data_IF_270008220608
#
_entry.id   IF_270008220608
#
_cell.length_a   1.000
_cell.length_b   1.000
_cell.length_c   1.000
_cell.angle_alpha   90.00
_cell.angle_beta   90.00
_cell.angle_gamma   90.00
#
_symmetry.space_group_name_H-M   'P 1'
#
loop_
_entity.id
_entity.type
_entity.pdbx_description
1 polymer ?
#
# COMPACT_ATOMS: atom_id res chain seq x y z
N UNK A 1 -10.51 7.15 -6.46
CA UNK A 1 -9.90 6.29 -5.15
C UNK A 1 -8.83 5.58 -5.84
N UNK A 2 -7.87 5.13 -5.41
CA UNK A 2 -6.66 4.23 -6.08
C UNK A 2 -7.10 3.18 -4.96
N UNK A 3 -7.19 1.47 -5.43
CA UNK A 3 -7.27 0.26 -5.11
C UNK A 3 -5.78 -0.03 -4.80
N UNK A 4 -4.77 -0.39 -6.30
CA UNK A 4 -4.12 -0.77 -6.19
C UNK A 4 -2.66 -0.26 -7.48
N UNK A 5 -1.76 -0.32 -6.91
CA UNK A 5 -0.88 0.02 -8.27
C UNK A 5 0.24 -1.36 -8.11
N UNK A 6 0.61 -1.71 -9.86
CA UNK A 6 1.36 -2.84 -10.00
C UNK A 6 2.08 -2.23 -11.07
N UNK A 7 3.30 -2.93 -11.25
CA UNK A 7 4.38 -2.77 -12.48
C UNK A 7 4.01 -3.93 -13.59
N UNK A 8 4.05 -3.27 -14.93
CA UNK A 8 4.45 -3.60 -16.30
C UNK A 8 5.60 -3.37 -16.75
N UNK A 9 5.25 -4.31 -17.78
CA UNK A 9 6.67 -4.12 -18.72
C UNK A 9 7.04 -2.77 -19.31
N UNK A 10 5.67 -2.20 -19.08
CA UNK A 10 5.91 -0.31 -19.93
C UNK A 10 6.42 0.46 -18.74
N UNK A 11 5.92 0.21 -17.72
CA UNK A 11 6.31 0.91 -16.48
C UNK A 11 5.10 0.48 -15.27
N UNK A 12 3.76 1.28 -15.09
CA UNK A 12 2.89 0.73 -14.06
C UNK A 12 1.08 0.66 -14.85
N UNK A 13 0.36 0.66 -13.85
CA UNK A 13 -0.93 0.34 -13.76
C UNK A 13 -1.58 0.97 -12.12
N UNK A 14 -2.07 1.80 -12.28
CA UNK A 14 -2.71 2.74 -11.21
C UNK A 14 -4.38 1.96 -11.63
N UNK A 15 -4.27 1.13 -10.34
CA UNK A 15 -6.07 0.81 -10.48
C UNK A 15 -7.20 1.70 -9.55
N UNK A 16 -7.72 1.77 -10.28
CA UNK A 16 -8.66 2.96 -9.74
C UNK A 16 -10.26 2.27 -9.73
N UNK A 17 -11.17 2.86 -8.38
CA UNK A 17 -12.50 1.94 -8.76
C UNK A 17 -13.11 2.12 -9.73
N UNK A 18 -13.05 2.91 -10.92
CA UNK A 18 -13.96 3.08 -12.21
C UNK A 18 -12.80 3.13 -13.54
N UNK A 19 -11.53 3.09 -12.91
CA UNK A 19 -10.75 3.15 -14.16
C UNK A 19 -9.18 2.79 -13.90
N UNK A 20 -8.57 2.59 -15.09
CA UNK A 20 -6.98 1.86 -15.17
C UNK A 20 -6.65 3.28 -15.22
N UNK A 21 -5.33 3.74 -15.27
CA UNK A 21 -4.65 4.90 -15.15
C UNK A 21 -3.32 4.11 -15.49
N UNK A 22 -2.29 3.98 -16.61
CA UNK A 22 -1.28 3.44 -17.33
C UNK A 22 0.44 4.59 -16.81
N UNK A 23 1.37 4.80 -16.38
CA UNK A 23 1.92 5.65 -16.57
C UNK A 23 3.42 4.87 -16.48
N UNK A 24 4.35 5.57 -16.97
CA UNK A 24 5.39 5.13 -17.66
C UNK A 24 6.66 4.64 -16.57
N UNK A 25 6.43 5.25 -15.39
CA UNK A 25 7.07 5.25 -13.98
C UNK A 25 6.71 3.97 -13.29
N UNK A 26 7.84 3.31 -12.41
CA UNK A 26 7.46 2.27 -11.92
C UNK A 26 6.54 2.64 -10.56
N UNK A 27 5.60 1.30 -10.16
CA UNK A 27 5.14 1.70 -9.00
C UNK A 27 5.55 2.78 -7.78
N UNK A 28 6.84 1.90 -7.64
CA UNK A 28 7.84 2.65 -6.41
C UNK A 28 8.03 4.40 -6.70
N UNK A 29 7.83 4.54 -7.71
CA UNK A 29 8.17 5.87 -8.58
C UNK A 29 6.85 6.72 -8.15
N UNK A 30 5.66 6.12 -8.54
CA UNK A 30 4.34 6.42 -8.03
C UNK A 30 4.08 6.97 -6.50
N UNK A 31 4.26 5.85 -5.75
CA UNK A 31 4.48 6.23 -4.24
C UNK A 31 5.64 7.21 -4.14
N UNK A 32 6.51 7.27 -4.44
CA UNK A 32 7.39 8.10 -4.25
C UNK A 32 6.68 10.13 -4.47
N UNK A 33 5.99 10.05 -6.17
CA UNK A 33 5.32 11.35 -5.93
C UNK A 33 4.10 11.63 -5.54
N UNK A 34 3.42 10.53 -4.76
CA UNK A 34 2.25 10.69 -4.20
C UNK A 34 2.79 11.15 -3.03
N UNK A 35 3.74 11.34 -2.39
CA UNK A 35 4.47 11.65 -1.44
C UNK A 35 4.97 13.35 -1.24
N UNK A 36 5.74 13.54 -2.82
CA UNK A 36 6.06 14.90 -3.10
C UNK A 36 4.79 15.57 -3.04
N UNK A 37 3.77 15.20 -3.63
CA UNK A 37 2.50 15.98 -3.88
C UNK A 37 1.58 16.00 -2.22
N UNK A 38 1.92 15.53 -1.70
CA UNK A 38 1.65 15.63 0.31
C UNK A 38 3.02 16.23 1.25
N UNK A 39 4.00 17.33 -0.03
CA UNK A 39 4.78 17.87 0.77
C UNK A 39 6.12 17.12 1.77
N UNK A 40 6.27 15.92 1.24
CA UNK A 40 6.76 15.17 1.92
C UNK A 40 7.45 14.38 1.41
N UNK A 41 9.03 13.33 1.98
CA UNK A 41 9.31 12.15 1.05
C UNK A 41 9.22 10.87 1.54
N UNK A 42 9.14 9.91 0.68
CA UNK A 42 9.37 8.23 0.43
C UNK A 42 10.25 8.34 2.00
N UNK A 43 11.96 8.83 1.26
CA UNK A 43 12.44 7.69 1.93
C UNK A 43 12.92 9.22 3.83
N UNK A 44 12.27 9.90 3.67
CA UNK A 44 12.41 10.79 5.10
C UNK A 44 11.10 9.85 6.18
N UNK A 45 9.89 9.60 5.06
CA UNK A 45 8.70 8.73 6.04
C UNK A 45 9.47 7.42 6.13
N UNK A 46 10.00 6.68 5.31
CA UNK A 46 10.56 5.18 5.72
C UNK A 46 11.91 5.39 7.16
N UNK A 47 12.65 6.25 6.88
CA UNK A 47 13.63 7.05 7.97
C UNK A 47 12.87 7.33 9.53
N UNK A 48 11.84 7.87 9.36
CA UNK A 48 11.37 8.09 10.63
C UNK A 48 10.39 6.84 11.24
N UNK A 49 9.59 6.17 10.25
CA UNK A 49 9.05 5.16 10.94
C UNK A 49 10.00 3.94 11.42
N UNK A 50 10.84 3.94 10.51
CA UNK A 50 11.56 2.96 10.80
C UNK A 50 12.19 2.74 12.59
N UNK A 51 12.83 3.96 12.41
CA UNK A 51 13.62 4.25 14.00
C UNK A 51 12.09 4.94 15.18
N UNK A 52 10.94 5.16 14.72
CA UNK A 52 10.00 5.23 15.35
C UNK A 52 9.46 3.63 15.87
N UNK A 53 9.25 2.84 15.23
CA UNK A 53 8.67 1.46 15.33
C UNK A 53 9.51 0.07 15.26
N UNK A 54 10.79 0.57 15.22
CA UNK A 54 12.13 -0.14 14.92
C UNK A 54 11.44 -2.00 14.09
N UNK A 55 11.29 -1.21 12.80
CA UNK A 55 10.79 -1.92 11.87
C UNK A 55 11.60 -1.51 10.43
N UNK A 56 12.05 -2.82 9.37
CA UNK A 56 13.18 -2.45 8.95
C UNK A 56 12.54 -2.72 7.42
N UNK A 57 11.79 -3.71 7.63
CA UNK A 57 11.22 -3.98 6.07
C UNK A 57 9.64 -4.23 5.51
N UNK A 58 9.17 -3.99 4.35
CA UNK A 58 8.00 -3.67 4.36
C UNK A 58 6.80 -2.84 4.88
N UNK A 59 7.87 -1.54 5.20
CA UNK A 59 6.63 -0.46 6.02
C UNK A 59 5.60 0.01 5.27
N UNK A 60 4.37 -0.47 5.76
CA UNK A 60 3.41 0.47 5.15
C UNK A 60 3.27 2.36 4.75
N UNK A 61 3.08 2.85 4.27
CA UNK A 61 2.96 4.48 3.50
C UNK A 61 1.78 4.55 4.07
N UNK A 62 1.52 5.97 5.03
CA UNK A 62 0.57 6.61 5.33
C UNK A 62 0.94 7.76 4.77
N UNK A 63 0.36 8.50 3.34
CA UNK A 63 0.57 9.84 2.47
C UNK A 63 -0.63 10.44 3.12
N UNK A 64 -1.67 10.44 3.34
CA UNK A 64 -3.16 11.07 3.55
C UNK A 64 -4.13 10.27 3.84
N UNK A 65 -5.61 10.45 4.34
CA UNK A 65 -6.13 9.65 4.26
C UNK A 65 -6.39 8.70 3.48
N UNK A 66 -6.77 8.95 2.06
CA UNK A 66 -6.94 8.33 1.11
C UNK A 66 -5.85 7.76 0.30
N UNK A 67 -5.09 7.56 0.74
CA UNK A 67 -3.53 6.95 0.05
C UNK A 67 -2.68 6.60 1.41
N UNK A 68 -2.90 5.38 1.78
CA UNK A 68 -2.89 4.44 2.56
C UNK A 68 -2.49 2.98 2.20
N UNK A 69 -0.79 3.03 1.71
CA UNK A 69 -0.08 1.48 1.00
C UNK A 69 0.26 0.83 1.56
N UNK A 70 -0.30 -0.81 1.46
CA UNK A 70 0.80 -1.84 2.06
C UNK A 70 1.42 -2.27 0.84
N UNK A 71 2.76 -2.64 0.77
CA UNK A 71 3.49 -3.32 -0.12
C UNK A 71 3.51 -4.91 0.14
N UNK A 72 3.34 -5.40 -0.74
CA UNK A 72 2.91 -7.10 -0.41
C UNK A 72 4.19 -7.86 -0.41
N UNK A 73 5.51 -7.15 -1.27
CA UNK A 73 6.41 -7.70 -1.18
C UNK A 73 7.98 -6.74 -0.98
N UNK A 74 8.86 -7.26 -1.27
CA UNK A 74 10.00 -5.89 -1.16
C UNK A 74 9.40 -5.14 -1.65
N UNK A 75 10.07 -3.73 -1.74
CA UNK A 75 9.79 -2.44 -2.37
C UNK A 75 9.99 -2.43 -3.82
N UNK A 76 11.32 -2.80 -3.94
CA UNK A 76 12.27 -3.24 -4.81
C UNK A 76 11.59 -4.72 -5.78
N UNK A 77 11.39 -5.44 -5.40
CA UNK A 77 10.55 -6.46 -6.35
C UNK A 77 9.59 -6.33 -7.51
N UNK A 78 10.11 -6.15 -8.70
CA UNK A 78 9.20 -6.04 -9.55
C UNK A 78 7.69 -6.32 -9.49
N UNK A 79 7.38 -7.51 -9.27
CA UNK A 79 6.18 -8.12 -9.06
C UNK A 79 5.34 -7.56 -7.39
N UNK A 80 6.01 -6.65 -6.94
CA UNK A 80 5.63 -5.83 -5.60
C UNK A 80 4.05 -5.19 -5.92
N UNK A 81 2.87 -5.55 -5.34
CA UNK A 81 1.99 -4.77 -5.39
C UNK A 81 1.76 -3.87 -4.39
N UNK A 82 1.16 -2.43 -4.82
CA UNK A 82 1.04 -1.62 -3.05
C UNK A 82 -0.50 -1.97 -3.09
N UNK A 83 -1.29 -2.39 -2.24
CA UNK A 83 -2.31 -2.14 -1.62
C UNK A 83 -3.08 -0.57 -0.93
N UNK A 84 -4.05 0.07 -1.83
CA UNK A 84 -4.18 0.49 -1.09
C UNK A 84 -5.44 0.67 0.04
N UNK A 85 -5.04 0.93 1.75
CA UNK A 85 -6.19 0.17 2.68
C UNK A 85 -7.31 0.65 2.46
N UNK A 86 -7.05 2.16 2.73
CA UNK A 86 -8.40 3.12 2.49
C UNK A 86 -9.48 2.82 1.65
N UNK A 87 -8.81 2.41 0.48
CA UNK A 87 -9.92 1.68 -0.46
C UNK A 87 -10.63 0.50 -0.07
N UNK A 88 -10.23 -0.48 1.07
CA UNK A 88 -10.46 -1.97 1.29
C UNK A 88 -11.73 -1.86 2.30
N UNK A 89 -13.22 -2.91 1.55
CA UNK A 89 -14.03 -2.93 2.82
C UNK A 89 -13.83 -4.21 3.43
N UNK A 90 -13.47 -4.77 2.83
CA UNK A 90 -12.69 -6.07 4.20
C UNK A 90 -11.39 -7.07 3.75
N UNK A 91 -11.32 -7.95 4.20
CA UNK A 91 -10.69 -8.73 3.80
C UNK A 91 -10.84 -10.63 4.21
N UNK A 92 -10.48 -11.41 3.66
CA UNK A 92 -10.62 -12.59 4.34
C UNK A 92 -9.83 -13.64 3.91
N UNK A 93 -9.60 -14.93 4.13
CA UNK A 93 -8.81 -15.90 4.46
C UNK A 93 -9.71 -16.74 3.43
N UNK A 94 -9.02 -17.22 1.86
CA UNK A 94 -10.06 -17.73 0.55
C UNK A 94 -8.09 -19.02 0.45
N UNK A 95 -8.76 -20.58 0.55
CA UNK A 95 -7.84 -21.32 0.23
C UNK A 95 -6.40 -20.98 0.52
N UNK A 96 -6.23 -21.07 1.42
CA UNK A 96 -4.59 -20.53 2.19
C UNK A 96 -4.30 -18.79 1.26
N UNK A 97 -5.04 -18.59 0.38
CA UNK A 97 -4.62 -16.95 -0.15
C UNK A 97 -5.28 -15.96 0.99
N UNK A 98 -4.89 -14.52 0.51
CA UNK A 98 -6.11 -13.61 0.99
C UNK A 98 -6.75 -12.66 -0.39
N UNK A 99 -8.20 -12.62 -0.21
CA UNK A 99 -8.97 -12.28 -0.66
C UNK A 99 -9.46 -10.85 -0.51
N UNK A 100 -8.99 -9.49 -1.09
CA UNK A 100 -9.15 -8.82 -0.68
C UNK A 100 -10.47 -8.04 -1.34
N UNK A 101 -11.50 -7.29 -0.60
CA UNK A 101 -12.53 -6.60 -1.15
C UNK A 101 -12.64 -4.91 -0.81
N UNK A 102 -12.95 -4.62 -2.53
CA UNK A 102 -12.33 -3.19 -2.41
C UNK A 102 -14.04 -2.24 -2.22
N UNK A 103 -14.19 -1.39 -2.27
CA UNK A 103 -15.41 0.10 -2.01
C UNK A 103 -16.38 -0.60 -2.99
N UNK A 104 -15.69 -0.65 -4.37
CA UNK A 104 -16.56 -1.18 -5.13
C UNK A 104 -17.05 -2.35 -5.71
N UNK A 105 -16.98 -3.42 -4.37
CA UNK A 105 -17.13 -4.94 -4.11
C UNK A 105 -16.34 -5.33 -5.52
N UNK A 106 -15.51 -5.38 -5.68
CA UNK A 106 -14.00 -6.19 -6.87
C UNK A 106 -13.49 -6.83 -5.78
N UNK A 107 -13.00 -7.89 -5.74
CA UNK A 107 -12.07 -8.76 -5.33
C UNK A 107 -10.72 -8.91 -5.90
N UNK A 108 -10.10 -8.71 -5.23
CA UNK A 108 -8.00 -8.97 -5.76
C UNK A 108 -7.59 -10.37 -4.93
N UNK A 109 -7.60 -11.30 -5.42
CA UNK A 109 -6.95 -12.75 -4.69
C UNK A 109 -5.17 -12.58 -4.88
N UNK A 110 -4.79 -12.20 -3.72
CA UNK A 110 -3.34 -11.93 -3.61
C UNK A 110 -2.53 -13.02 -3.20
N UNK A 111 -1.63 -13.16 -3.99
CA UNK A 111 -0.58 -14.31 -3.25
C UNK A 111 0.36 -14.34 -1.91
N UNK A 112 -0.34 -13.94 -0.80
CA UNK A 112 0.38 -13.75 0.29
C UNK A 112 -0.52 -14.27 1.60
N UNK A 113 -0.37 -15.19 2.18
CA UNK A 113 -0.81 -15.48 3.62
C UNK A 113 -1.33 -14.45 4.39
N UNK A 114 -3.04 -15.01 4.62
CA UNK A 114 -3.60 -13.90 5.53
C UNK A 114 -2.72 -13.55 6.62
N UNK A 115 -2.66 -14.13 7.48
CA UNK A 115 -1.45 -14.09 9.18
C UNK A 115 -0.39 -12.70 8.54
N UNK A 116 0.13 -13.04 7.22
CA UNK A 116 1.14 -12.11 6.80
C UNK A 116 0.64 -10.72 6.39
N UNK A 117 -0.66 -10.66 5.84
CA UNK A 117 -1.73 -9.77 5.30
C UNK A 117 -1.45 -8.35 6.84
N UNK A 118 -2.44 -9.08 7.62
CA UNK A 118 -3.06 -8.56 8.85
C UNK A 118 -1.51 -8.05 9.53
N UNK A 119 -0.80 -8.57 9.87
CA UNK A 119 0.31 -8.57 10.18
C UNK A 119 0.73 -6.83 9.59
N UNK A 120 0.43 -6.51 8.26
CA UNK A 120 1.28 -5.51 7.57
C UNK A 120 0.24 -4.60 7.79
N UNK A 121 -1.21 -4.85 8.09
CA UNK A 121 -2.72 -4.01 8.43
C UNK A 121 -2.53 -3.22 10.07
N UNK A 122 -2.22 -4.53 10.99
CA UNK A 122 -1.31 -4.14 12.32
C UNK A 122 -0.14 -2.64 12.59
N UNK A 123 0.58 -3.07 11.55
CA UNK A 123 1.66 -1.75 11.37
C UNK A 123 0.86 -0.47 10.57
N UNK A 124 0.10 -1.00 10.04
CA UNK A 124 -0.31 0.38 9.04
C UNK A 124 -1.37 1.03 9.77
N UNK A 125 -1.91 0.35 10.67
CA UNK A 125 -2.94 0.99 12.37
C UNK A 125 -2.22 1.42 13.47
N UNK A 126 -1.23 0.73 13.71
CA UNK A 126 -0.37 1.66 14.69
C UNK A 126 0.28 3.01 14.22
N UNK A 127 0.58 2.77 12.90
CA UNK A 127 1.45 4.04 12.38
C UNK A 127 0.54 5.37 12.04
N UNK A 128 -1.10 4.69 11.66
CA UNK A 128 -1.92 5.87 11.65
C UNK A 128 -2.70 6.33 12.85
N UNK A 129 -2.76 5.56 14.19
CA UNK A 129 -3.06 5.97 15.31
C UNK A 129 -1.33 6.91 16.02
N UNK A 130 -1.06 6.61 15.91
CA UNK A 130 0.70 7.43 16.85
C UNK A 130 0.34 9.10 15.70
N UNK A 131 -0.23 8.69 14.23
CA UNK A 131 -0.03 10.12 13.59
C UNK A 131 -1.24 10.92 14.42
N UNK A 132 -2.62 9.98 14.54
CA UNK A 132 -3.35 10.67 15.24
C UNK A 132 -3.11 11.05 16.40
N UNK A 133 -2.46 10.27 17.58
CA UNK A 133 -2.02 11.04 18.81
C UNK A 133 -1.56 12.21 18.83
N UNK A 134 -0.64 12.51 18.09
CA UNK A 134 0.15 13.78 17.96
C UNK A 134 -0.59 15.03 17.28
N UNK A 135 -1.85 15.17 16.68
CA UNK A 135 -1.80 16.18 15.79
C UNK A 135 -3.98 15.89 15.91
#
# INVERSE_FOLDING_TARGET
>A
MIKYIVNTSYGSKIIKLNQIEESKLNNLSIIKKLFIENLCTYEGYIKAVSKTFNIKHNIPVVINKDNLFIPLKRVRDYDNIWINYASIITYKQSNNMTTIIFSDYEELIINLKYSLFIKRVKILEKIIRYKQDKY
#
